data_IF_582991979527
#
_entry.id   IF_582991979527
#
_cell.length_a   1.000
_cell.length_b   1.000
_cell.length_c   1.000
_cell.angle_alpha   90.00
_cell.angle_beta   90.00
_cell.angle_gamma   90.00
#
_symmetry.space_group_name_H-M   'P 1'
#
loop_
_entity.id
_entity.type
_entity.pdbx_description
1 polymer ?
#
# COMPACT_ATOMS: atom_id res chain seq x y z
N UNK A 1 -9.57 -36.35 -2.25
CA UNK A 1 -9.74 -35.17 -3.01
C UNK A 1 -8.93 -35.76 -4.28
N UNK A 2 -9.44 -35.38 -5.65
CA UNK A 2 -8.32 -35.73 -6.94
C UNK A 2 -8.28 -34.16 -7.21
N UNK A 3 -7.28 -34.10 -7.70
CA UNK A 3 -6.07 -33.04 -8.23
C UNK A 3 -6.82 -32.81 -10.08
N UNK A 4 -7.64 -32.13 -10.46
CA UNK A 4 -8.34 -32.72 -11.59
C UNK A 4 -7.57 -31.81 -12.49
N UNK A 5 -6.37 -30.53 -11.57
CA UNK A 5 -5.83 -29.90 -13.08
C UNK A 5 -4.40 -29.39 -12.05
N UNK A 6 -3.72 -29.61 -12.67
CA UNK A 6 -1.85 -28.27 -11.85
C UNK A 6 -2.35 -26.89 -12.92
N UNK A 7 -2.56 -25.62 -11.90
CA UNK A 7 -2.66 -24.42 -12.52
C UNK A 7 -1.30 -24.13 -12.94
N UNK A 8 -1.17 -23.30 -13.99
CA UNK A 8 0.32 -22.66 -14.27
C UNK A 8 0.99 -22.32 -13.17
N UNK A 9 2.55 -21.73 -13.37
CA UNK A 9 3.01 -20.93 -12.14
C UNK A 9 2.23 -19.64 -12.29
N UNK A 10 1.71 -18.99 -11.24
CA UNK A 10 1.63 -17.38 -11.49
C UNK A 10 2.44 -16.62 -12.01
N UNK A 11 2.39 -15.67 -13.00
CA UNK A 11 3.10 -15.04 -13.79
C UNK A 11 2.66 -13.89 -12.32
N UNK A 12 4.64 -13.32 -12.70
CA UNK A 12 4.82 -12.48 -11.88
C UNK A 12 3.85 -10.76 -11.57
N UNK A 13 3.07 -10.55 -10.39
CA UNK A 13 2.96 -9.38 -10.74
C UNK A 13 3.49 -8.33 -9.48
N UNK A 14 2.91 -7.02 -10.11
CA UNK A 14 3.80 -6.30 -8.87
C UNK A 14 3.12 -6.63 -7.43
N UNK A 15 3.93 -5.80 -6.73
CA UNK A 15 3.95 -5.87 -5.44
C UNK A 15 3.48 -4.74 -4.70
N UNK A 16 2.33 -4.49 -4.47
CA UNK A 16 1.53 -3.17 -3.66
C UNK A 16 1.53 -3.65 -2.32
N UNK A 17 2.38 -2.60 -1.59
CA UNK A 17 2.24 -2.59 0.01
C UNK A 17 1.55 -1.69 0.44
N UNK A 18 0.38 -1.62 1.44
CA UNK A 18 -0.38 -0.61 1.84
C UNK A 18 0.39 -0.42 3.00
N UNK A 19 0.81 0.80 3.33
CA UNK A 19 1.02 1.35 4.79
C UNK A 19 -0.17 2.41 5.09
N UNK A 20 -0.56 1.97 6.33
CA UNK A 20 -1.84 2.64 6.53
C UNK A 20 -2.12 3.20 7.79
N UNK A 21 -2.06 4.39 8.17
CA UNK A 21 -2.23 5.05 9.49
C UNK A 21 -3.49 4.47 10.12
N UNK A 22 -3.08 3.93 11.58
CA UNK A 22 -4.66 3.67 11.99
C UNK A 22 -5.44 4.59 12.56
N UNK A 23 -6.59 4.71 12.18
CA UNK A 23 -7.97 5.06 11.90
C UNK A 23 -8.83 4.45 13.16
N UNK A 24 -10.15 5.54 13.31
CA UNK A 24 -11.02 5.14 14.36
C UNK A 24 -12.22 4.07 13.66
N UNK A 25 -12.76 4.00 14.48
CA UNK A 25 -14.06 3.04 13.88
C UNK A 25 -13.43 1.90 13.15
N UNK A 26 -14.08 1.35 11.94
CA UNK A 26 -13.82 0.24 11.19
C UNK A 26 -13.37 0.68 9.63
N UNK A 27 -12.77 1.90 9.56
CA UNK A 27 -12.07 2.18 8.36
C UNK A 27 -10.97 1.61 8.14
N UNK A 28 -10.25 1.26 8.78
CA UNK A 28 -9.35 0.03 8.67
C UNK A 28 -9.62 -1.37 8.07
N UNK A 29 -10.73 -1.64 8.75
CA UNK A 29 -10.98 -2.73 7.74
C UNK A 29 -11.82 -2.67 6.84
N UNK A 30 -12.44 -1.68 6.24
CA UNK A 30 -12.93 -1.41 5.05
C UNK A 30 -11.85 -1.04 3.93
N UNK A 31 -11.15 -0.49 4.32
CA UNK A 31 -9.41 -0.37 3.49
C UNK A 31 -8.55 -1.73 3.16
N UNK A 32 -8.72 -2.70 4.43
CA UNK A 32 -8.34 -3.65 4.15
C UNK A 32 -9.14 -4.62 3.07
N UNK A 33 -10.77 -4.64 3.43
CA UNK A 33 -11.35 -5.27 1.98
C UNK A 33 -11.20 -4.78 0.95
N UNK A 34 -11.42 -3.82 0.48
CA UNK A 34 -11.31 -3.29 -1.16
C UNK A 34 -9.90 -3.22 -1.45
N UNK A 35 -9.06 -2.64 -1.01
CA UNK A 35 -7.73 -2.76 -1.41
C UNK A 35 -7.04 -4.29 -1.50
N UNK A 36 -7.68 -5.16 -0.82
CA UNK A 36 -7.41 -6.80 -1.03
C UNK A 36 -8.00 -6.94 -2.23
N UNK A 37 -9.75 -7.13 -2.54
CA UNK A 37 -10.34 -6.65 -4.06
C UNK A 37 -9.40 -6.43 -5.22
N UNK A 38 -8.54 -5.16 -4.35
CA UNK A 38 -8.25 -4.58 -6.03
C UNK A 38 -6.32 -5.09 -6.47
N UNK A 39 -5.66 -6.34 -5.04
CA UNK A 39 -5.10 -7.02 -5.42
C UNK A 39 -3.83 -6.49 -4.89
N UNK A 40 -3.72 -5.49 -3.61
CA UNK A 40 -2.79 -5.31 -2.42
C UNK A 40 -2.36 -6.44 -1.77
N UNK A 41 -0.97 -6.13 -2.01
CA UNK A 41 0.07 -7.81 -1.75
C UNK A 41 -0.36 -7.74 0.10
N UNK A 42 -0.09 -6.73 0.83
CA UNK A 42 0.65 -6.46 1.93
C UNK A 42 -0.04 -5.54 2.81
N UNK A 43 -0.50 -5.29 4.03
CA UNK A 43 -0.89 -3.99 4.66
C UNK A 43 -0.01 -3.93 5.79
N UNK A 44 0.59 -2.85 6.47
CA UNK A 44 1.41 -2.20 7.43
C UNK A 44 0.49 -1.12 7.98
N UNK A 45 -0.42 -1.64 8.89
CA UNK A 45 -0.89 -0.79 9.83
C UNK A 45 0.22 -0.05 10.37
N UNK A 46 0.31 1.28 10.79
CA UNK A 46 1.11 1.91 11.61
C UNK A 46 0.18 3.21 12.07
N UNK A 47 1.19 3.59 13.45
CA UNK A 47 0.65 4.53 14.59
C UNK A 47 1.27 5.98 13.84
N UNK A 48 0.44 6.77 13.92
CA UNK A 48 1.13 8.05 13.64
C UNK A 48 1.04 9.38 14.94
N UNK A 49 1.90 10.17 14.63
CA UNK A 49 1.51 11.26 15.69
C UNK A 49 -0.01 11.64 16.03
N UNK A 50 -0.44 11.54 15.32
CA UNK A 50 -1.96 12.17 15.19
C UNK A 50 -3.34 10.85 14.72
N UNK A 51 -2.38 9.84 15.20
CA UNK A 51 -3.53 8.94 15.20
C UNK A 51 -4.27 9.04 16.27
N UNK A 52 -5.62 9.25 16.61
CA UNK A 52 -6.58 9.17 17.73
C UNK A 52 -6.72 7.48 18.32
N UNK A 53 -6.49 6.85 17.80
CA UNK A 53 -6.35 5.52 18.16
C UNK A 53 -4.90 4.67 18.84
N UNK A 54 -5.25 4.30 20.14
CA UNK A 54 -4.01 4.24 20.59
C UNK A 54 -4.56 2.64 21.38
N UNK A 55 -3.50 1.32 20.25
CA UNK A 55 -3.63 0.18 21.24
C UNK A 55 -2.52 -0.52 21.86
N UNK A 56 -3.00 -1.03 22.76
CA UNK A 56 -2.03 -1.91 23.96
C UNK A 56 -1.70 -3.15 22.80
N UNK A 57 -0.40 -4.18 22.82
CA UNK A 57 -0.08 -5.19 22.55
C UNK A 57 -1.00 -6.49 22.02
N UNK A 58 -1.95 -6.35 23.28
CA UNK A 58 -3.11 -7.50 23.20
C UNK A 58 -4.22 -6.76 22.15
N UNK A 59 -4.74 -5.76 22.35
CA UNK A 59 -5.75 -4.91 21.29
C UNK A 59 -4.98 -4.95 19.89
N UNK A 60 -3.72 -4.73 19.65
CA UNK A 60 -3.43 -4.71 18.20
C UNK A 60 -3.36 -6.44 17.74
N UNK A 61 -2.90 -7.23 18.79
CA UNK A 61 -3.03 -8.79 17.89
C UNK A 61 -4.27 -9.01 17.61
N UNK A 62 -5.32 -8.23 18.47
CA UNK A 62 -6.55 -8.92 18.61
C UNK A 62 -7.17 -8.18 17.06
N UNK A 63 -6.87 -6.90 16.64
CA UNK A 63 -6.73 -6.34 15.72
C UNK A 63 -6.61 -6.88 14.01
N UNK A 64 -5.43 -7.53 14.68
CA UNK A 64 -4.46 -7.77 13.59
C UNK A 64 -5.27 -9.69 12.83
N UNK A 65 -5.83 -10.58 14.01
CA UNK A 65 -6.46 -11.60 13.91
C UNK A 65 -7.81 -10.98 13.01
N UNK A 66 -8.25 -10.00 13.57
CA UNK A 66 -9.67 -9.95 12.74
C UNK A 66 -9.46 -9.14 11.02
N UNK A 67 -8.21 -8.47 10.93
CA UNK A 67 -8.03 -8.30 9.42
C UNK A 67 -7.71 -9.13 8.81
N UNK A 68 -7.16 -10.30 9.25
CA UNK A 68 -6.57 -10.92 8.23
C UNK A 68 -7.93 -11.62 8.19
N UNK A 69 -8.66 -12.05 8.96
CA UNK A 69 -9.88 -12.69 8.70
C UNK A 69 -10.56 -11.92 7.64
N UNK A 70 -10.69 -10.29 7.28
CA UNK A 70 -11.29 -10.26 6.60
C UNK A 70 -11.12 -9.58 5.50
N UNK A 71 -9.48 -9.99 5.04
CA UNK A 71 -8.65 -9.85 3.93
C UNK A 71 -8.62 -11.18 3.57
N UNK A 72 -8.39 -12.31 3.87
CA UNK A 72 -8.88 -14.09 3.57
C UNK A 72 -10.97 -13.88 3.23
N UNK A 73 -11.63 -13.24 3.57
CA UNK A 73 -12.77 -13.59 2.59
C UNK A 73 -13.13 -12.02 2.00
N UNK A 74 -12.16 -11.52 1.54
CA UNK A 74 -12.02 -10.59 0.67
C UNK A 74 -11.64 -11.32 -0.81
N UNK A 75 -10.81 -12.00 -0.16
CA UNK A 75 -9.50 -12.38 -1.15
C UNK A 75 -10.14 -13.62 -1.55
N UNK A 76 -10.91 -14.56 -1.17
CA UNK A 76 -11.62 -15.57 -1.41
C UNK A 76 -13.04 -15.39 -2.29
N UNK A 77 -14.03 -13.80 -1.83
CA UNK A 77 -14.70 -13.74 -2.86
C UNK A 77 -14.04 -12.94 -4.17
N UNK A 78 -13.12 -11.74 -4.33
CA UNK A 78 -12.65 -11.59 -5.46
C UNK A 78 -11.95 -12.45 -6.42
N UNK A 79 -11.56 -13.61 -5.98
CA UNK A 79 -11.06 -14.62 -6.66
C UNK A 79 -9.68 -14.25 -6.71
N UNK A 80 -8.97 -13.49 -5.44
CA UNK A 80 -7.77 -13.20 -6.03
C UNK A 80 -6.78 -14.30 -5.65
N UNK A 81 -5.36 -14.58 -5.86
CA UNK A 81 -4.81 -15.72 -6.11
C UNK A 81 -3.97 -16.18 -4.87
N UNK A 82 -3.70 -15.00 -4.10
CA UNK A 82 -3.10 -15.19 -2.76
C UNK A 82 -3.66 -14.11 -1.85
N UNK A 83 -3.58 -14.59 -0.58
CA UNK A 83 -4.26 -13.90 0.46
C UNK A 83 -3.62 -12.59 1.02
N UNK A 84 -3.68 -10.89 0.80
CA UNK A 84 -2.78 -10.30 1.11
C UNK A 84 -1.83 -10.69 2.83
N UNK A 85 -1.07 -10.48 3.27
CA UNK A 85 -0.25 -10.32 4.51
C UNK A 85 -0.71 -9.19 5.63
N UNK A 86 -0.99 -9.35 6.57
CA UNK A 86 -1.66 -8.19 7.40
C UNK A 86 -1.05 -8.25 8.80
N UNK A 87 0.27 -7.60 8.65
CA UNK A 87 0.94 -7.44 9.67
C UNK A 87 0.35 -6.83 10.91
N UNK A 88 0.69 -6.58 12.44
CA UNK A 88 0.01 -6.25 13.49
C UNK A 88 0.74 -4.36 13.44
N UNK A 89 -0.41 -3.52 13.50
CA UNK A 89 0.19 -2.53 14.01
C UNK A 89 1.39 -1.78 14.54
N UNK A 90 2.16 -1.27 14.33
CA UNK A 90 3.62 -1.10 14.46
C UNK A 90 4.10 0.28 14.57
N UNK A 91 4.97 0.68 14.58
CA UNK A 91 5.33 2.24 15.08
C UNK A 91 5.80 2.49 13.35
N UNK A 92 5.91 3.89 12.95
CA UNK A 92 6.68 4.38 12.07
C UNK A 92 7.57 4.41 11.26
N UNK A 93 8.75 3.62 12.12
CA UNK A 93 10.04 3.25 11.90
C UNK A 93 10.37 1.55 11.89
N UNK A 94 9.31 0.92 11.98
CA UNK A 94 9.53 0.11 11.87
C UNK A 94 8.60 -0.60 10.69
N UNK A 95 7.81 0.12 10.39
CA UNK A 95 6.98 -0.15 8.79
C UNK A 95 8.19 0.68 7.68
N UNK A 96 8.92 1.77 8.44
CA UNK A 96 9.84 2.73 7.47
C UNK A 96 10.68 1.23 7.09
N UNK A 97 11.21 0.63 7.91
CA UNK A 97 12.40 -0.38 7.76
C UNK A 97 12.44 -1.76 6.77
N UNK A 98 10.78 -1.79 6.81
CA UNK A 98 9.88 -2.88 5.80
C UNK A 98 10.05 -2.67 4.01
N UNK A 99 10.22 -1.04 4.13
CA UNK A 99 9.94 -0.27 2.61
C UNK A 99 10.83 0.12 2.06
N UNK A 100 12.29 0.19 3.38
CA UNK A 100 13.54 1.15 2.73
C UNK A 100 14.26 -0.17 1.71
N UNK A 101 14.34 -1.27 1.46
CA UNK A 101 14.23 -1.69 0.28
C UNK A 101 13.31 -1.71 -0.99
N UNK A 102 11.63 -1.15 -0.72
CA UNK A 102 11.01 -1.14 -2.20
C UNK A 102 11.57 -0.81 -3.70
N UNK A 103 11.35 -0.75 -4.66
CA UNK A 103 11.22 0.03 -5.80
C UNK A 103 11.18 1.69 -5.50
N UNK A 104 9.46 1.51 -5.31
CA UNK A 104 9.10 3.09 -5.20
C UNK A 104 8.59 3.37 -3.63
N UNK A 105 8.37 4.15 -2.87
CA UNK A 105 7.51 4.78 -1.91
C UNK A 105 7.50 5.92 -2.41
N UNK A 106 5.83 5.84 -1.98
CA UNK A 106 4.78 6.62 -2.51
C UNK A 106 4.04 7.34 -1.42
N UNK A 107 4.50 8.26 -0.90
CA UNK A 107 3.52 8.89 0.46
C UNK A 107 2.37 9.69 0.00
N UNK A 108 1.73 9.62 0.01
CA UNK A 108 -0.07 10.26 -0.15
C UNK A 108 0.10 11.27 0.88
N UNK A 109 0.13 12.57 0.37
CA UNK A 109 0.47 13.91 1.39
C UNK A 109 -1.12 15.13 1.15
N UNK A 110 -2.00 15.17 1.78
CA UNK A 110 -2.33 16.64 1.15
C UNK A 110 -1.99 18.08 1.23
N UNK A 111 -0.36 18.04 1.27
CA UNK A 111 0.36 18.99 0.91
C UNK A 111 0.94 19.23 -0.06
N UNK A 112 1.10 17.82 -0.88
CA UNK A 112 2.14 17.37 -1.98
C UNK A 112 1.48 18.65 -3.04
N UNK A 113 2.92 18.91 -3.91
CA UNK A 113 2.31 19.59 -5.19
C UNK A 113 1.37 19.13 -6.06
N UNK A 114 0.60 19.88 -6.84
CA UNK A 114 -0.71 18.63 -7.50
C UNK A 114 0.30 18.47 -9.04
N UNK A 115 1.48 18.71 -9.25
CA UNK A 115 1.83 17.80 -10.05
C UNK A 115 2.75 16.88 -9.32
N UNK A 116 3.24 16.36 -8.65
CA UNK A 116 3.48 15.17 -7.75
C UNK A 116 2.94 13.77 -8.26
N UNK A 117 2.68 13.56 -9.43
CA UNK A 117 1.85 12.60 -10.40
C UNK A 117 2.78 10.98 -9.84
N UNK A 118 1.44 9.98 -9.39
CA UNK A 118 1.66 8.96 -8.94
C UNK A 118 3.21 7.88 -10.12
N UNK A 119 2.36 8.52 -11.28
CA UNK A 119 3.07 7.91 -12.81
C UNK A 119 4.70 8.28 -12.74
N UNK A 120 5.33 9.52 -12.35
CA UNK A 120 6.26 9.99 -12.60
C UNK A 120 7.48 9.36 -10.95
N UNK A 121 6.87 9.42 -10.05
CA UNK A 121 7.09 8.55 -8.97
C UNK A 121 7.64 6.88 -9.19
N UNK A 122 6.79 6.20 -9.82
CA UNK A 122 6.75 4.84 -10.22
C UNK A 122 8.15 5.03 -11.04
N UNK A 123 7.87 5.88 -12.30
CA UNK A 123 9.14 5.58 -13.39
C UNK A 123 10.24 5.81 -12.97
N UNK A 124 10.89 7.02 -11.89
CA UNK A 124 11.59 7.17 -11.20
C UNK A 124 11.91 6.12 -10.58
N UNK A 125 11.47 5.38 -9.31
CA UNK A 125 11.79 4.27 -8.34
C UNK A 125 12.14 3.02 -8.89
N UNK A 126 11.29 3.00 -10.39
CA UNK A 126 11.66 1.72 -11.26
C UNK A 126 13.64 2.01 -11.93
N UNK A 127 13.16 3.24 -12.31
CA UNK A 127 14.46 3.50 -13.81
C UNK A 127 15.58 3.32 -12.34
N UNK A 128 16.12 4.16 -10.97
CA UNK A 128 16.88 3.78 -9.99
C UNK A 128 17.07 2.50 -9.60
N UNK A 129 16.21 1.71 -9.60
CA UNK A 129 16.83 0.35 -9.25
C UNK A 129 17.04 -0.55 -10.70
N UNK A 130 16.63 0.06 -11.65
CA UNK A 130 16.93 -1.01 -12.79
C UNK A 130 15.78 -2.24 -12.92
N UNK A 131 14.69 -1.73 -12.28
CA UNK A 131 13.34 -2.31 -12.74
C UNK A 131 12.84 -2.13 -14.15
N UNK A 132 12.70 -3.03 -14.72
CA UNK A 132 12.70 -2.72 -16.48
C UNK A 132 11.19 -3.46 -16.49
N UNK A 133 10.72 -4.87 -15.63
CA UNK A 133 9.23 -5.02 -15.84
C UNK A 133 8.71 -4.57 -14.46
N UNK A 134 7.28 -4.07 -14.90
CA UNK A 134 6.51 -3.79 -13.79
C UNK A 134 6.29 -4.90 -12.93
N UNK A 135 5.70 -5.70 -13.00
CA UNK A 135 5.75 -7.17 -12.60
C UNK A 135 6.86 -7.50 -11.68
N UNK A 136 8.05 -6.74 -11.34
CA UNK A 136 9.20 -7.11 -10.60
C UNK A 136 8.91 -6.05 -9.53
N UNK A 137 8.37 -4.97 -9.94
CA UNK A 137 8.52 -4.04 -8.84
C UNK A 137 7.39 -4.31 -7.28
N UNK A 138 8.18 -3.46 -6.54
CA UNK A 138 7.48 -4.15 -4.68
C UNK A 138 7.28 -1.95 -4.58
N UNK A 139 6.19 -2.15 -4.64
CA UNK A 139 5.86 -0.16 -4.11
C UNK A 139 4.66 -0.20 -2.97
N UNK A 140 5.44 0.72 -1.66
CA UNK A 140 5.26 1.03 -1.07
C UNK A 140 4.08 2.42 -1.31
N UNK A 141 2.76 1.83 -0.89
CA UNK A 141 2.20 3.24 -1.06
C UNK A 141 1.48 4.03 0.59
N UNK A 142 1.62 5.21 1.09
CA UNK A 142 2.01 5.25 2.45
C UNK A 142 0.25 6.66 2.42
N UNK A 143 -0.58 6.12 3.43
CA UNK A 143 -1.40 6.80 3.50
C UNK A 143 -1.89 7.64 5.10
N UNK A 144 -1.70 8.94 5.66
CA UNK A 144 -2.23 8.89 6.83
C UNK A 144 -3.72 8.44 7.66
N UNK A 145 -3.58 8.62 8.77
CA UNK A 145 -4.83 8.84 9.30
C UNK A 145 -5.68 9.94 9.07
N UNK A 146 -6.83 10.53 9.87
CA UNK A 146 -7.74 11.10 9.70
C UNK A 146 -7.02 12.52 9.96
N UNK A 147 -6.31 12.47 11.16
CA UNK A 147 -5.38 13.91 11.22
C UNK A 147 -4.52 14.10 9.77
N UNK A 148 -4.06 13.27 8.87
CA UNK A 148 -2.89 13.35 8.21
C UNK A 148 -1.56 12.86 8.83
N UNK A 149 -0.64 13.21 8.02
CA UNK A 149 0.61 13.10 8.84
C UNK A 149 1.21 14.00 8.99
N UNK A 150 2.02 14.24 9.97
CA UNK A 150 3.06 15.59 10.60
C UNK A 150 4.25 15.42 9.50
N UNK A 151 4.68 16.57 9.00
CA UNK A 151 5.74 17.36 8.50
C UNK A 151 7.36 16.05 8.90
N UNK A 152 7.49 16.04 9.73
CA UNK A 152 8.55 15.19 10.57
C UNK A 152 8.13 13.81 10.04
N UNK A 153 6.83 13.45 10.03
CA UNK A 153 6.58 12.10 9.86
C UNK A 153 6.89 11.91 8.46
N UNK A 154 6.71 12.75 7.10
CA UNK A 154 6.59 13.05 6.33
C UNK A 154 8.16 12.98 5.87
N UNK A 155 9.02 13.84 6.22
CA UNK A 155 10.46 13.34 6.52
C UNK A 155 11.47 12.08 6.95
N UNK A 156 10.38 11.85 7.62
CA UNK A 156 11.25 10.39 8.11
C UNK A 156 10.87 9.42 6.92
N UNK A 157 9.82 9.49 6.23
CA UNK A 157 9.11 8.40 5.18
C UNK A 157 9.94 8.93 3.92
N UNK A 158 10.47 10.03 3.65
CA UNK A 158 11.06 10.34 2.62
C UNK A 158 12.09 10.09 2.77
N UNK A 159 12.68 9.99 3.77
CA UNK A 159 14.70 9.45 4.27
C UNK A 159 14.64 8.16 4.15
N UNK A 160 13.51 7.13 4.87
CA UNK A 160 13.75 5.97 5.01
C UNK A 160 14.14 4.97 3.50
N UNK A 161 13.78 5.74 2.26
CA UNK A 161 14.00 5.21 1.50
C UNK A 161 14.35 6.22 0.11
N UNK A 162 15.04 5.85 -0.86
CA UNK A 162 15.68 7.15 -1.64
C UNK A 162 15.33 7.07 -2.82
N UNK A 163 14.40 6.22 -2.78
CA UNK A 163 13.41 6.39 -3.89
C UNK A 163 11.53 7.18 -3.14
N UNK A 164 11.67 6.91 -2.40
CA UNK A 164 10.38 8.27 -1.73
C UNK A 164 10.01 9.32 -2.48
N UNK A 165 8.61 9.21 -2.59
CA UNK A 165 7.97 10.40 -3.20
C UNK A 165 6.76 11.03 -2.42
N UNK A 166 6.66 12.24 -2.68
CA UNK A 166 4.93 13.00 -2.61
C UNK A 166 4.48 12.30 -3.70
N UNK A 167 3.08 12.19 -3.31
CA UNK A 167 2.12 12.13 -4.14
C UNK A 167 0.41 12.57 -4.21
N UNK A 168 0.06 13.52 -4.93
CA UNK A 168 -1.12 14.35 -4.94
C UNK A 168 -1.78 13.22 -5.40
N UNK A 169 -3.25 13.19 -4.66
CA UNK A 169 -4.14 12.22 -5.14
C UNK A 169 -5.20 12.82 -5.76
N UNK A 170 -5.02 14.13 -6.00
CA UNK A 170 -6.01 15.11 -6.61
C UNK A 170 -6.00 16.44 -5.99
N UNK A 171 -6.79 17.32 -6.21
CA UNK A 171 -7.21 18.41 -5.61
C UNK A 171 -7.93 18.54 -4.43
N UNK A 172 -8.43 17.14 -4.03
CA UNK A 172 -9.32 17.32 -2.94
C UNK A 172 -8.77 16.67 -2.05
N UNK A 173 -9.24 16.93 -0.37
CA UNK A 173 -8.38 15.96 0.47
C UNK A 173 -9.96 14.54 0.68
N UNK A 174 -9.15 13.82 0.71
CA UNK A 174 -9.80 12.05 0.74
C UNK A 174 -9.71 11.91 1.80
N UNK A 175 -11.16 11.61 2.75
CA UNK A 175 -10.65 10.25 3.80
C UNK A 175 -9.59 10.05 3.82
N UNK A 176 -9.21 9.25 5.00
CA UNK A 176 -8.42 8.46 5.06
C UNK A 176 -8.89 6.74 4.57
N UNK A 177 -9.96 6.36 4.48
CA UNK A 177 -10.61 5.18 3.78
C UNK A 177 -10.19 5.22 2.41
N UNK A 178 -11.16 6.57 1.92
CA UNK A 178 -11.04 6.67 0.61
C UNK A 178 -9.69 6.62 -0.09
N UNK A 179 -8.99 7.02 0.90
CA UNK A 179 -7.02 7.42 0.02
C UNK A 179 -6.55 6.04 0.48
N UNK A 180 -6.88 5.26 1.40
CA UNK A 180 -6.49 3.90 1.60
C UNK A 180 -7.27 2.79 0.70
N UNK A 181 -8.16 3.43 -0.37
CA UNK A 181 -8.44 2.44 -1.55
C UNK A 181 -8.32 3.18 -2.91
N UNK A 182 -8.32 4.18 -3.28
CA UNK A 182 -8.12 5.11 -4.13
C UNK A 182 -6.35 4.99 -4.72
N UNK A 183 -5.85 5.37 -3.63
CA UNK A 183 -4.13 5.56 -3.60
C UNK A 183 -3.34 3.64 -4.68
N UNK A 184 -3.33 2.77 -4.05
CA UNK A 184 -3.12 1.65 -4.24
C UNK A 184 -4.19 1.21 -5.70
N UNK A 185 -5.76 1.61 -5.84
CA UNK A 185 -5.89 1.03 -7.46
C UNK A 185 -5.27 2.20 -8.17
N UNK A 186 -5.03 3.68 -8.15
CA UNK A 186 -4.08 4.29 -9.03
C UNK A 186 -2.73 3.62 -9.35
N UNK A 187 -1.88 3.13 -8.17
CA UNK A 187 -0.80 2.49 -8.75
C UNK A 187 -0.53 1.15 -9.31
N UNK A 188 -1.80 0.39 -9.22
CA UNK A 188 -1.85 -0.74 -9.73
C UNK A 188 -2.51 -0.83 -11.10
N UNK A 189 -2.95 -0.09 -11.58
CA UNK A 189 -3.47 0.88 -12.88
C UNK A 189 -2.07 1.04 -13.16
N UNK A 190 -1.26 2.01 -13.26
CA UNK A 190 -0.40 2.50 -13.50
C UNK A 190 0.88 1.79 -13.78
N UNK A 191 1.40 0.83 -12.55
CA UNK A 191 1.79 -0.31 -13.32
C UNK A 191 1.30 -1.36 -14.13
N UNK A 192 0.00 -1.49 -14.58
CA UNK A 192 -0.51 -2.44 -15.44
C UNK A 192 -0.47 -1.58 -16.96
N UNK A 193 -0.44 -0.25 -16.82
CA UNK A 193 -0.48 0.60 -17.89
C UNK A 193 1.18 0.25 -18.54
N UNK A 194 2.44 0.51 -17.35
CA UNK A 194 3.48 0.69 -17.69
C UNK A 194 3.80 -1.07 -18.48
N UNK A 195 3.41 -2.57 -18.06
CA UNK A 195 3.43 -3.46 -18.59
C UNK A 195 3.05 -3.24 -20.04
N UNK A 196 1.67 -2.88 -20.31
CA UNK A 196 1.31 -3.11 -21.88
C UNK A 196 2.39 -2.32 -22.61
N UNK A 197 2.93 -1.50 -22.52
CA UNK A 197 3.90 -0.18 -22.74
C UNK A 197 5.06 -0.95 -23.21
N UNK A 198 5.42 -2.04 -22.36
CA UNK A 198 6.68 -2.76 -22.39
C UNK A 198 6.38 -3.38 -23.91
N UNK A 199 5.04 -4.42 -23.76
CA UNK A 199 5.01 -5.49 -24.99
C UNK A 199 5.02 -4.68 -26.38
N UNK A 200 4.98 -3.76 -26.43
CA UNK A 200 4.24 -3.23 -27.66
C UNK A 200 5.74 -2.70 -28.55
N UNK A 201 6.95 -3.35 -27.66
CA UNK A 201 8.57 -2.46 -28.36
C UNK A 201 9.15 -4.11 -28.98
#
# INVERSE_FOLDING_TARGET
VRIARHLDEPEATPQVVLMQGLAKGDKVETVIRHATELGVAAFLPFSCERSVVRLDARKAAAKAERWRAIAKSAAMQSGQRAVPEVREPMALAQACELLAGATALLVCWEEAPQTAHIADALAYGMGKCGVADPADARVGVVVGPEGGLTEREVDALLSCNPRASLVSLGPAVLRTETAGIVAPALVLHELSRMARKGEGR
#
